data_IF_866137097573
#
_entry.id   IF_866137097573
#
_cell.length_a   1.000
_cell.length_b   1.000
_cell.length_c   1.000
_cell.angle_alpha   90.00
_cell.angle_beta   90.00
_cell.angle_gamma   90.00
#
_symmetry.space_group_name_H-M   'P 1'
#
loop_
_entity.id
_entity.type
_entity.pdbx_description
1 polymer ?
#
# COMPACT_ATOMS: atom_id res chain seq x y z
N UNK A 1 2.82 13.11 -3.90
CA UNK A 1 2.45 11.69 -3.83
C UNK A 1 2.11 10.93 -5.02
N UNK A 2 2.18 9.93 -5.58
CA UNK A 2 1.71 9.04 -7.06
C UNK A 2 0.70 9.51 -7.34
N UNK A 3 0.22 9.38 -8.46
CA UNK A 3 -0.95 9.44 -8.87
C UNK A 3 -2.44 7.97 -8.30
N UNK A 4 -1.29 7.20 -8.47
CA UNK A 4 -1.45 5.40 -8.11
C UNK A 4 -1.63 5.40 -5.93
N UNK A 5 -1.34 6.62 -5.75
CA UNK A 5 -1.62 6.18 -4.16
C UNK A 5 -3.13 6.12 -3.63
N UNK A 6 -3.15 5.81 -2.44
CA UNK A 6 -4.44 5.34 -2.33
C UNK A 6 -5.59 6.53 -1.97
N UNK A 7 -6.53 6.22 -2.44
CA UNK A 7 -7.62 7.55 -2.07
C UNK A 7 -7.73 7.90 -0.41
N UNK A 8 -7.18 7.48 0.44
CA UNK A 8 -7.18 7.52 2.04
C UNK A 8 -6.45 9.14 1.98
N UNK A 9 -5.55 9.29 1.12
CA UNK A 9 -4.78 10.42 1.14
C UNK A 9 -5.67 11.42 0.35
N UNK A 10 -6.41 11.74 -0.11
CA UNK A 10 -7.59 12.29 -0.79
C UNK A 10 -8.41 13.23 0.39
N UNK A 11 -8.96 11.76 1.63
CA UNK A 11 -9.60 11.94 2.78
C UNK A 11 -8.59 12.63 3.57
N UNK A 12 -7.61 12.92 3.75
CA UNK A 12 -6.85 13.42 4.58
C UNK A 12 -6.52 14.95 4.03
N UNK A 13 -6.43 15.07 3.16
CA UNK A 13 -6.39 16.23 2.34
C UNK A 13 -7.78 17.42 2.41
N UNK A 14 -8.69 16.07 2.71
CA UNK A 14 -10.05 17.06 2.81
C UNK A 14 -10.28 17.74 4.31
N UNK A 15 -9.92 16.79 5.12
CA UNK A 15 -10.15 16.47 6.71
C UNK A 15 -8.74 17.72 7.04
N UNK A 16 -7.68 17.43 7.02
CA UNK A 16 -6.72 18.17 7.76
C UNK A 16 -6.34 19.31 6.61
N UNK A 17 -7.08 20.18 5.89
CA UNK A 17 -6.83 20.80 5.11
C UNK A 17 -5.69 21.18 4.01
N UNK A 18 -4.87 20.19 3.65
CA UNK A 18 -3.86 19.82 3.10
C UNK A 18 -3.91 19.44 1.41
N UNK A 19 -2.83 20.48 1.27
CA UNK A 19 -2.75 20.53 -0.29
C UNK A 19 -2.41 19.66 -0.91
N UNK A 20 -2.84 18.58 -2.03
CA UNK A 20 -2.08 17.27 -2.85
C UNK A 20 -1.49 17.99 -3.59
N UNK A 21 0.05 17.42 -4.03
CA UNK A 21 0.50 17.73 -5.43
C UNK A 21 0.83 16.07 -6.03
N UNK A 22 -0.13 15.66 -7.14
CA UNK A 22 -0.28 14.16 -7.38
C UNK A 22 0.86 14.29 -8.68
N UNK A 23 1.66 13.18 -8.66
CA UNK A 23 2.91 13.24 -9.53
C UNK A 23 2.25 11.45 -10.69
N UNK A 24 2.39 12.13 -11.39
CA UNK A 24 2.22 11.00 -12.57
C UNK A 24 3.02 9.92 -12.56
N UNK A 25 3.08 8.41 -13.02
CA UNK A 25 3.77 7.35 -13.42
C UNK A 25 4.41 7.42 -14.23
N UNK A 26 5.42 6.38 -14.46
CA UNK A 26 5.88 6.53 -15.70
C UNK A 26 4.85 5.26 -16.31
N UNK A 27 4.62 5.83 -17.90
CA UNK A 27 3.70 4.43 -18.56
C UNK A 27 3.97 3.34 -18.74
N UNK A 28 5.25 2.98 -18.47
CA UNK A 28 5.64 1.53 -19.39
C UNK A 28 5.90 0.65 -17.51
N UNK A 29 6.93 1.74 -16.71
CA UNK A 29 7.05 0.96 -15.53
C UNK A 29 6.14 1.02 -14.50
N UNK A 30 5.03 1.96 -14.60
CA UNK A 30 3.91 2.15 -13.53
C UNK A 30 4.43 2.41 -11.95
N UNK A 31 5.41 3.41 -12.06
CA UNK A 31 6.18 3.88 -10.90
C UNK A 31 5.55 4.97 -11.02
N UNK A 32 6.11 5.90 -9.91
CA UNK A 32 6.17 7.58 -9.96
C UNK A 32 7.21 8.19 -10.32
N UNK A 33 7.05 8.70 -11.36
CA UNK A 33 8.53 10.08 -12.05
C UNK A 33 9.07 10.58 -10.65
N UNK A 34 10.28 10.50 -10.47
CA UNK A 34 10.86 10.42 -9.23
C UNK A 34 11.12 12.18 -9.04
N UNK A 35 11.77 12.46 -10.82
CA UNK A 35 12.13 13.52 -11.46
C UNK A 35 10.96 15.05 -11.20
N UNK A 36 10.19 14.19 -11.93
CA UNK A 36 8.79 15.10 -11.14
C UNK A 36 8.26 15.58 -9.54
N UNK A 37 8.49 14.43 -9.14
CA UNK A 37 8.17 14.34 -7.45
C UNK A 37 8.86 15.67 -7.05
N UNK A 38 10.15 15.38 -7.41
CA UNK A 38 11.68 16.35 -6.87
C UNK A 38 10.97 17.49 -7.32
N UNK A 39 11.16 18.00 -8.29
CA UNK A 39 10.24 19.35 -9.09
C UNK A 39 8.94 19.60 -8.42
N UNK A 40 7.92 19.02 -7.69
CA UNK A 40 7.48 19.68 -7.06
C UNK A 40 7.27 19.66 -5.43
N UNK A 41 8.64 19.45 -5.23
CA UNK A 41 8.90 19.81 -3.62
C UNK A 41 8.92 21.38 -3.25
N UNK A 42 8.37 21.95 -2.74
CA UNK A 42 8.24 23.30 -1.95
C UNK A 42 8.42 24.10 -0.34
N UNK A 43 9.05 25.12 -0.12
CA UNK A 43 8.62 25.20 1.04
C UNK A 43 7.71 24.77 2.35
N UNK A 44 6.61 24.34 1.25
CA UNK A 44 5.49 23.72 2.50
C UNK A 44 5.19 22.66 2.08
N UNK A 45 6.21 22.01 1.27
CA UNK A 45 6.10 20.29 1.89
C UNK A 45 6.17 19.78 2.84
N UNK A 46 4.96 19.31 3.51
CA UNK A 46 5.02 18.75 4.87
C UNK A 46 5.30 17.16 4.77
N UNK A 47 4.60 16.46 3.40
CA UNK A 47 5.18 14.65 3.49
C UNK A 47 5.41 14.42 1.68
N UNK A 48 6.61 13.45 1.83
CA UNK A 48 6.30 12.74 0.91
C UNK A 48 5.32 11.29 0.79
N UNK A 49 4.93 10.52 0.07
CA UNK A 49 3.81 9.50 0.13
C UNK A 49 4.36 8.76 -0.76
N UNK A 50 5.14 7.72 -1.22
CA UNK A 50 4.52 6.67 -1.87
C UNK A 50 3.91 4.88 -1.21
N UNK A 51 3.82 3.92 -2.50
CA UNK A 51 3.59 3.06 -2.36
C UNK A 51 4.39 1.82 -1.99
N UNK A 52 4.28 0.63 -1.85
CA UNK A 52 4.98 -0.80 -1.30
C UNK A 52 3.78 -1.88 -1.19
N UNK A 53 3.30 -2.20 -2.35
CA UNK A 53 3.20 -1.69 -3.39
C UNK A 53 1.64 -0.55 -3.55
N UNK A 54 1.69 -0.03 -4.88
CA UNK A 54 0.07 0.58 -4.66
C UNK A 54 -0.76 -0.25 -5.02
N UNK A 55 -2.34 0.04 -4.40
CA UNK A 55 -3.19 -0.68 -4.88
C UNK A 55 -3.60 -1.22 -6.51
N UNK A 56 -3.45 0.40 -7.47
CA UNK A 56 -3.92 -0.06 -8.64
C UNK A 56 -3.37 -1.07 -9.91
N UNK A 57 -2.54 -1.10 -9.61
CA UNK A 57 -1.03 -2.00 -10.28
C UNK A 57 -0.74 -2.60 -9.80
N UNK A 58 -0.15 -2.76 -8.47
CA UNK A 58 0.47 -3.78 -7.96
C UNK A 58 2.15 -3.16 -7.90
N UNK A 59 2.53 -2.43 -8.23
CA UNK A 59 4.04 -1.98 -8.48
C UNK A 59 4.18 -1.74 -7.51
N UNK A 60 5.72 -1.30 -6.80
CA UNK A 60 6.28 -0.48 -5.80
C UNK A 60 6.68 0.62 -5.92
N UNK A 61 6.85 1.58 -5.63
CA UNK A 61 7.77 2.89 -5.78
C UNK A 61 8.73 2.98 -5.59
N UNK A 62 9.71 3.58 -6.56
CA UNK A 62 11.28 3.51 -6.43
C UNK A 62 11.76 4.05 -4.72
N UNK A 63 11.37 3.60 -3.69
CA UNK A 63 11.50 3.82 -2.51
C UNK A 63 13.18 4.75 -1.96
N UNK A 64 13.66 4.01 -2.91
CA UNK A 64 15.02 4.47 -2.04
C UNK A 64 15.34 5.71 -2.69
N UNK A 65 14.70 5.84 -4.25
CA UNK A 65 15.33 6.88 -4.86
C UNK A 65 15.02 8.32 -3.99
N UNK A 66 13.08 7.71 -3.86
CA UNK A 66 12.37 8.77 -3.11
C UNK A 66 13.17 8.69 -1.90
N UNK A 67 13.47 8.68 -1.37
CA UNK A 67 14.29 8.58 0.15
C UNK A 67 15.76 9.75 -0.52
N UNK A 68 16.22 9.55 -1.42
CA UNK A 68 17.46 10.58 -1.14
C UNK A 68 16.67 12.09 -1.54
N UNK A 69 15.81 12.18 -2.33
CA UNK A 69 14.81 13.73 -1.88
C UNK A 69 14.17 13.93 -0.58
N UNK A 70 13.49 12.83 0.01
CA UNK A 70 13.56 12.94 1.00
C UNK A 70 14.58 13.61 2.13
N UNK A 71 15.47 13.04 1.57
CA UNK A 71 16.81 13.85 2.88
C UNK A 71 17.46 14.69 2.65
N UNK A 72 17.33 15.21 1.20
CA UNK A 72 17.89 16.62 0.14
C UNK A 72 17.15 17.85 0.84
N UNK A 73 15.43 17.53 1.06
CA UNK A 73 14.81 18.54 1.33
C UNK A 73 14.16 18.73 2.66
N UNK A 74 14.43 17.51 3.50
CA UNK A 74 14.42 17.63 4.75
C UNK A 74 12.72 17.14 5.28
N UNK A 75 12.03 16.83 4.17
CA UNK A 75 10.42 15.74 3.87
C UNK A 75 10.55 15.14 4.59
N UNK A 76 9.85 14.20 5.65
CA UNK A 76 9.24 12.90 5.60
C UNK A 76 8.48 12.13 5.01
N UNK A 77 9.32 10.60 4.88
CA UNK A 77 8.60 9.84 3.46
C UNK A 77 7.79 8.77 4.79
N UNK A 78 6.53 9.07 4.10
CA UNK A 78 5.58 7.71 4.30
C UNK A 78 5.35 6.54 3.45
N UNK A 79 5.72 5.32 3.52
CA UNK A 79 5.68 4.10 2.96
C UNK A 79 3.97 3.84 3.03
N UNK A 80 3.15 3.62 1.78
CA UNK A 80 1.97 2.87 2.17
C UNK A 80 2.07 1.69 1.97
N UNK A 81 2.20 0.85 2.75
CA UNK A 81 2.15 -0.25 2.98
C UNK A 81 1.27 -1.41 3.04
N UNK A 82 -0.02 -0.55 3.41
CA UNK A 82 -1.26 -0.89 3.64
C UNK A 82 -1.85 -2.58 3.09
N UNK A 83 -1.40 -2.29 1.73
CA UNK A 83 -1.78 -3.82 0.95
C UNK A 83 -0.69 -4.46 1.32
N UNK A 84 0.55 -4.50 1.12
CA UNK A 84 1.64 -5.14 0.77
C UNK A 84 2.44 -5.42 2.02
N UNK A 85 1.91 -5.27 3.15
CA UNK A 85 3.09 -5.07 3.87
C UNK A 85 3.46 -6.22 4.82
N UNK A 86 2.38 -7.12 4.82
CA UNK A 86 2.62 -8.58 5.20
C UNK A 86 3.06 -9.64 4.77
N UNK A 87 3.20 -9.24 3.01
CA UNK A 87 3.89 -9.74 1.92
C UNK A 87 5.00 -9.58 2.41
N UNK A 88 5.49 -7.94 1.68
CA UNK A 88 7.04 -7.80 1.47
C UNK A 88 7.74 -7.72 2.16
N UNK A 89 7.30 -7.77 3.83
CA UNK A 89 8.08 -7.98 5.27
C UNK A 89 8.74 -9.36 4.69
N UNK A 90 8.32 -10.71 4.02
CA UNK A 90 8.43 -12.09 4.28
C UNK A 90 8.85 -12.74 3.22
N UNK A 91 9.07 -11.96 2.08
CA UNK A 91 9.19 -11.88 0.83
C UNK A 91 10.48 -11.76 -0.06
N UNK A 92 11.83 -11.89 0.79
CA UNK A 92 13.27 -12.64 1.10
C UNK A 92 13.54 -13.93 1.39
N UNK A 93 12.86 -14.05 2.53
CA UNK A 93 12.53 -15.47 3.08
C UNK A 93 11.82 -16.65 2.25
N UNK A 94 10.65 -15.76 1.69
CA UNK A 94 10.11 -16.81 0.94
C UNK A 94 10.77 -17.12 -0.42
N UNK A 95 12.02 -16.52 -1.00
CA UNK A 95 12.57 -16.72 -2.09
C UNK A 95 12.38 -15.91 -2.83
N UNK A 96 11.74 -14.50 -2.53
CA UNK A 96 11.32 -13.57 -3.79
C UNK A 96 12.24 -11.92 -3.60
N UNK A 97 13.13 -12.07 -3.11
CA UNK A 97 14.17 -10.55 -2.98
C UNK A 97 13.14 -9.14 -3.09
N UNK A 98 12.76 -8.87 -2.82
CA UNK A 98 12.82 -7.18 -3.00
C UNK A 98 13.87 -5.87 -2.99
N UNK A 99 14.06 -5.32 -3.04
CA UNK A 99 14.93 -3.79 -3.13
C UNK A 99 14.14 -3.42 -2.01
N UNK A 100 15.24 -2.80 -1.20
CA UNK A 100 14.50 -1.86 0.29
C UNK A 100 13.42 -1.41 0.42
N UNK A 101 12.45 -1.40 1.34
CA UNK A 101 11.21 -0.22 1.12
C UNK A 101 10.52 0.30 2.60
N UNK A 102 11.49 -0.38 3.87
CA UNK A 102 11.14 0.10 5.17
C UNK A 102 12.26 0.97 5.87
N UNK A 103 12.03 0.81 7.01
CA UNK A 103 13.30 1.39 8.06
C UNK A 103 14.81 1.12 7.57
N UNK A 104 14.75 0.47 6.99
CA UNK A 104 16.46 0.54 6.21
C UNK A 104 16.86 1.62 5.22
N UNK A 105 15.45 1.94 5.25
CA UNK A 105 16.02 2.78 3.66
C UNK A 105 15.92 4.24 4.88
N UNK A 106 17.03 4.93 4.61
CA UNK A 106 17.30 6.39 5.91
C UNK A 106 15.60 7.71 5.58
N UNK A 107 15.60 7.72 4.61
CA UNK A 107 14.35 8.90 4.86
C UNK A 107 13.18 8.41 4.69
N UNK A 108 12.85 6.66 5.10
CA UNK A 108 11.55 6.52 5.23
C UNK A 108 11.21 6.99 7.26
N UNK A 109 10.51 7.51 6.94
CA UNK A 109 9.45 7.62 8.38
C UNK A 109 8.62 7.74 8.82
N UNK A 110 7.66 7.01 8.05
CA UNK A 110 6.63 5.89 8.64
C UNK A 110 5.76 5.12 7.46
N UNK A 111 5.48 4.05 8.07
CA UNK A 111 4.61 2.99 7.31
C UNK A 111 3.47 2.50 8.03
N UNK A 112 2.56 2.44 7.02
CA UNK A 112 1.12 1.93 7.41
C UNK A 112 1.33 0.23 6.46
N UNK A 113 0.62 -0.64 7.62
CA UNK A 113 0.19 -2.03 7.40
C UNK A 113 -0.63 -2.69 7.59
N UNK A 114 -1.65 -3.23 6.93
CA UNK A 114 -2.60 -3.65 7.05
C UNK A 114 -2.69 -4.76 7.57
N UNK A 115 -2.58 -5.23 8.94
CA UNK A 115 -2.97 -6.69 9.81
C UNK A 115 -4.30 -7.58 9.23
N UNK A 116 -5.35 -6.41 8.52
CA UNK A 116 -6.48 -7.21 8.44
C UNK A 116 -6.78 -8.07 6.73
N UNK A 117 -5.72 -7.39 6.20
CA UNK A 117 -5.06 -7.79 5.10
C UNK A 117 -4.35 -9.19 4.50
N UNK A 118 -3.29 -9.14 4.73
CA UNK A 118 -1.92 -10.29 4.84
C UNK A 118 -1.55 -10.86 5.92
N UNK A 119 -2.09 -9.68 6.66
CA UNK A 119 -1.96 -10.47 8.13
C UNK A 119 -2.91 -11.40 9.10
N UNK A 120 -4.10 -11.36 7.56
CA UNK A 120 -4.96 -12.63 8.37
C UNK A 120 -5.91 -12.34 9.23
N UNK A 121 -5.69 -10.95 9.98
CA UNK A 121 -6.26 -10.62 11.12
C UNK A 121 -8.27 -10.35 10.54
N UNK A 122 -9.29 -10.69 11.46
CA UNK A 122 -10.64 -10.09 11.15
C UNK A 122 -10.55 -8.37 11.08
N UNK A 123 -11.34 -7.84 9.64
CA UNK A 123 -11.74 -6.67 9.24
C UNK A 123 -11.66 -5.59 10.40
N UNK A 124 -10.59 -4.29 10.53
CA UNK A 124 -11.28 -3.32 11.93
C UNK A 124 -9.51 -3.19 11.99
N UNK A 125 -8.46 -3.88 11.84
CA UNK A 125 -6.88 -3.90 12.55
C UNK A 125 -6.01 -3.66 11.47
N UNK A 126 -5.33 -2.08 11.65
CA UNK A 126 -4.56 -1.88 10.87
C UNK A 126 -3.02 -1.46 11.87
N UNK A 127 -2.26 -1.11 11.21
CA UNK A 127 -1.04 -0.34 12.01
C UNK A 127 -0.32 0.97 11.39
N UNK A 128 0.15 1.60 11.76
CA UNK A 128 1.09 3.16 11.56
C UNK A 128 2.54 2.92 12.91
N UNK A 129 3.45 3.01 11.72
CA UNK A 129 4.74 2.57 12.41
C UNK A 129 5.42 3.55 12.23
N UNK A 130 6.30 4.38 13.22
CA UNK A 130 7.40 6.02 12.89
C UNK A 130 8.44 5.32 13.00
N UNK A 131 9.49 6.40 12.49
CA UNK A 131 10.93 5.83 12.97
C UNK A 131 11.35 5.93 13.58
N UNK A 132 10.70 7.16 15.01
CA UNK A 132 10.85 7.77 16.04
C UNK A 132 9.67 8.58 16.63
N UNK A 133 10.01 8.24 18.08
CA UNK A 133 8.84 8.88 19.17
C UNK A 133 8.47 9.95 18.40
N UNK A 134 9.36 10.54 18.43
CA UNK A 134 9.18 12.33 18.53
C UNK A 134 8.17 12.61 17.05
N UNK A 135 8.31 11.67 15.82
CA UNK A 135 7.37 11.65 14.63
C UNK A 135 6.24 11.22 15.44
N UNK A 136 6.30 10.34 15.84
CA UNK A 136 4.95 9.99 16.24
C UNK A 136 4.00 10.42 17.55
N UNK A 137 4.52 11.34 18.35
CA UNK A 137 4.28 12.27 19.23
C UNK A 137 3.28 13.03 18.78
N UNK A 138 3.07 13.43 17.44
CA UNK A 138 2.57 14.61 16.50
C UNK A 138 1.12 14.17 16.04
N UNK A 139 0.72 12.84 16.27
CA UNK A 139 -0.58 11.71 16.03
C UNK A 139 -1.05 12.25 17.40
N UNK A 140 -0.74 12.38 18.12
CA UNK A 140 -1.42 12.08 19.32
C UNK A 140 -2.39 13.38 20.13
N UNK A 141 -3.79 12.87 20.10
CA UNK A 141 -4.50 14.17 20.87
C UNK A 141 -4.78 14.23 22.32
N UNK A 142 -4.58 15.29 22.85
CA UNK A 142 -4.47 15.63 24.40
C UNK A 142 -4.92 16.84 24.58
N UNK A 143 -6.31 16.84 25.98
CA UNK A 143 -6.74 18.09 26.01
C UNK A 143 -6.83 17.92 27.86
N UNK A 144 -6.08 18.71 27.84
CA UNK A 144 -5.60 18.97 29.57
C UNK A 144 -7.04 19.46 30.93
N UNK A 145 -8.15 20.37 30.36
CA UNK A 145 -8.35 21.25 30.90
C UNK A 145 -10.09 20.75 30.70
N UNK A 146 -10.39 19.58 30.54
CA UNK A 146 -11.72 19.14 30.23
C UNK A 146 -12.73 18.73 31.37
N UNK A 147 -13.80 19.27 31.86
CA UNK A 147 -14.21 18.75 33.26
C UNK A 147 -14.17 17.53 33.51
N UNK A 148 -14.20 16.15 32.76
CA UNK A 148 -14.28 14.94 33.00
C UNK A 148 -12.98 14.53 33.14
N UNK A 149 -11.84 15.13 33.01
CA UNK A 149 -9.83 14.82 33.63
C UNK A 149 -9.80 15.37 32.24
N UNK A 150 -8.26 14.52 32.22
CA UNK A 150 -7.17 14.86 31.49
C UNK A 150 -7.50 13.91 30.27
N UNK A 151 -7.83 14.46 29.08
CA UNK A 151 -8.25 13.10 28.02
C UNK A 151 -7.03 13.38 27.17
N UNK A 152 -6.62 11.75 26.62
CA UNK A 152 -5.95 11.80 25.83
C UNK A 152 -5.89 10.55 24.75
N UNK A 153 -6.04 10.61 23.61
CA UNK A 153 -5.79 9.34 22.61
C UNK A 153 -4.63 9.36 21.34
N UNK A 154 -4.14 7.91 21.64
CA UNK A 154 -3.34 7.38 20.65
C UNK A 154 -3.55 7.80 19.10
N UNK A 155 -5.27 7.73 18.69
CA UNK A 155 -5.39 8.02 17.80
C UNK A 155 -6.62 8.61 17.64
N UNK A 156 -7.68 8.67 16.31
CA UNK A 156 -8.86 9.27 15.64
C UNK A 156 -9.49 8.83 16.75
N UNK A 157 -10.24 7.67 17.01
CA UNK A 157 -11.07 7.62 18.13
C UNK A 157 -10.43 6.87 19.68
N UNK A 158 -12.04 7.36 19.90
CA UNK A 158 -12.17 7.44 21.77
C UNK A 158 -12.12 5.67 22.66
N UNK A 159 -13.26 5.26 22.55
CA UNK A 159 -13.49 4.26 22.57
C UNK A 159 -12.97 3.30 21.68
N UNK A 160 -12.79 2.06 21.43
CA UNK A 160 -12.37 1.05 20.51
C UNK A 160 -12.10 -0.09 20.71
N UNK A 161 -12.25 -1.39 20.04
CA UNK A 161 -12.97 -2.49 20.40
C UNK A 161 -11.50 -3.52 20.51
N UNK A 162 -11.27 -3.68 21.79
CA UNK A 162 -9.91 -4.93 22.35
C UNK A 162 -10.18 -5.95 21.63
N UNK A 163 -11.64 -6.38 20.95
CA UNK A 163 -11.34 -7.57 20.71
C UNK A 163 -10.03 -7.76 19.22
N UNK A 164 -10.72 -6.97 18.40
CA UNK A 164 -10.13 -6.72 17.40
C UNK A 164 -8.31 -6.64 17.52
N UNK A 165 -8.03 -6.00 18.16
CA UNK A 165 -6.63 -6.11 18.82
C UNK A 165 -6.19 -7.07 19.35
N UNK A 166 -7.05 -8.59 20.32
CA UNK A 166 -6.93 -9.44 20.50
C UNK A 166 -6.67 -10.41 19.33
N UNK A 167 -7.32 -10.03 18.58
CA UNK A 167 -7.42 -11.00 17.17
C UNK A 167 -5.86 -11.32 16.36
N UNK A 168 -5.84 -9.56 15.98
CA UNK A 168 -4.61 -9.70 15.61
C UNK A 168 -2.98 -10.06 16.35
N UNK A 169 -3.68 -9.93 17.63
CA UNK A 169 -2.08 -10.58 18.10
C UNK A 169 -2.50 -12.22 18.26
N UNK A 170 -3.50 -12.80 17.93
CA UNK A 170 -3.74 -14.08 17.85
C UNK A 170 -3.67 -14.78 16.29
N UNK A 171 -3.82 -14.09 15.89
CA UNK A 171 -3.11 -14.45 14.24
C UNK A 171 -1.63 -14.08 14.30
N UNK A 172 -1.01 -13.32 14.56
CA UNK A 172 0.47 -13.03 14.60
C UNK A 172 1.32 -13.83 15.14
N UNK A 173 0.51 -14.63 16.31
CA UNK A 173 0.95 -16.13 17.16
C UNK A 173 1.01 -17.08 16.51
N UNK A 174 -0.39 -17.45 16.01
CA UNK A 174 -1.05 -18.87 15.41
C UNK A 174 0.14 -18.73 14.21
N UNK A 175 0.33 -17.76 13.01
CA UNK A 175 1.12 -17.44 12.16
C UNK A 175 2.68 -18.06 12.49
N UNK A 176 3.05 -16.78 12.94
CA UNK A 176 4.31 -16.76 13.17
C UNK A 176 5.21 -16.23 12.37
N UNK A 177 6.42 -16.43 11.96
CA UNK A 177 7.49 -15.92 10.98
C UNK A 177 7.53 -17.13 10.13
N UNK A 178 7.46 -18.10 10.22
CA UNK A 178 7.52 -19.51 8.80
C UNK A 178 5.43 -19.60 8.23
N UNK A 179 5.18 -19.30 8.91
CA UNK A 179 3.42 -19.36 8.40
C UNK A 179 3.22 -18.21 7.76
N UNK A 180 3.64 -17.25 8.33
CA UNK A 180 3.53 -15.93 6.57
C UNK A 180 4.94 -16.22 6.26
N UNK A 181 6.06 -16.70 5.93
CA UNK A 181 7.02 -16.90 4.73
C UNK A 181 6.36 -18.24 4.17
N UNK A 182 5.22 -18.82 4.55
CA UNK A 182 4.77 -19.82 3.72
C UNK A 182 3.48 -19.57 2.77
N UNK A 183 2.69 -18.39 3.71
CA UNK A 183 1.61 -18.24 3.15
C UNK A 183 2.02 -17.26 1.80
N UNK A 184 3.18 -16.17 2.36
CA UNK A 184 3.92 -15.64 1.29
C UNK A 184 4.19 -16.07 0.12
N UNK A 185 5.14 -17.48 0.19
CA UNK A 185 5.26 -18.09 -1.34
C UNK A 185 4.51 -19.07 -1.92
N UNK A 186 3.03 -19.16 -1.27
CA UNK A 186 1.91 -19.41 -2.07
C UNK A 186 1.31 -18.59 -2.96
N UNK A 187 1.23 -17.22 -1.91
CA UNK A 187 -0.06 -16.10 -2.80
C UNK A 187 1.22 -15.50 -3.87
N UNK A 188 2.52 -15.61 -3.70
CA UNK A 188 3.73 -15.01 -4.98
C UNK A 188 3.50 -15.95 -5.95
N UNK A 189 3.73 -17.20 -5.76
CA UNK A 189 3.77 -18.47 -6.98
C UNK A 189 2.06 -18.38 -7.34
N UNK A 190 1.10 -18.27 -7.20
CA UNK A 190 -0.32 -18.42 -7.20
C UNK A 190 -0.36 -16.75 -8.41
N UNK A 191 0.17 -15.92 -7.52
CA UNK A 191 0.43 -14.53 -8.59
C UNK A 191 0.80 -14.35 -9.81
N UNK A 192 1.62 -15.13 -9.68
CA UNK A 192 2.77 -15.23 -10.97
C UNK A 192 2.45 -16.32 -11.95
N UNK A 193 1.68 -17.64 -11.54
CA UNK A 193 1.06 -18.19 -12.45
C UNK A 193 -0.21 -17.74 -13.18
N UNK A 194 -0.92 -17.20 -12.38
CA UNK A 194 -2.07 -16.18 -12.70
C UNK A 194 -1.77 -15.18 -13.80
N UNK A 195 -0.08 -14.06 -13.99
CA UNK A 195 -0.41 -13.47 -14.26
C UNK A 195 0.42 -14.09 -16.15
N UNK A 196 1.38 -15.32 -15.71
CA UNK A 196 1.47 -16.29 -16.72
C UNK A 196 0.34 -16.61 -17.77
N UNK A 197 -0.69 -16.89 -17.34
CA UNK A 197 -1.79 -17.38 -17.57
C UNK A 197 -2.60 -16.14 -18.60
N UNK A 198 -2.88 -15.22 -18.06
CA UNK A 198 -3.17 -14.22 -18.43
C UNK A 198 -2.19 -13.19 -19.75
N UNK A 199 -0.81 -13.16 -19.83
CA UNK A 199 -0.10 -12.99 -20.71
C UNK A 199 -0.14 -14.03 -21.61
N UNK A 200 -0.71 -14.78 -22.04
CA UNK A 200 -0.48 -16.23 -23.14
C UNK A 200 -2.36 -15.53 -23.85
N UNK A 201 -3.05 -15.03 -23.27
CA UNK A 201 -4.37 -15.06 -24.23
C UNK A 201 -4.11 -13.27 -25.14
N UNK A 202 -4.39 -13.92 -26.40
CA UNK A 202 -4.53 -13.25 -27.50
C UNK A 202 -5.20 -12.14 -26.96
N UNK A 203 -4.73 -10.62 -27.63
CA UNK A 203 -5.42 -9.37 -26.81
C UNK A 203 -5.47 -9.15 -25.68
N UNK A 204 -5.36 -9.65 -24.46
CA UNK A 204 -4.49 -9.04 -23.34
C UNK A 204 -3.20 -8.69 -23.01
N UNK A 205 -3.23 -8.02 -22.40
CA UNK A 205 -1.70 -7.75 -21.79
C UNK A 205 -1.52 -7.41 -20.52
N UNK A 206 -0.33 -7.98 -19.57
CA UNK A 206 0.12 -7.06 -18.13
C UNK A 206 0.58 -5.79 -18.17
N UNK A 207 -0.36 -5.21 -17.48
CA UNK A 207 0.42 -3.79 -17.30
C UNK A 207 1.34 -3.29 -16.21
N UNK A 208 1.51 -4.32 -15.81
CA UNK A 208 3.11 -4.37 -15.60
C UNK A 208 3.67 -6.52 -14.91
N UNK A 209 4.79 -6.32 -14.95
CA UNK A 209 5.63 -7.73 -14.16
C UNK A 209 5.11 -7.61 -12.64
N UNK A 210 4.26 -8.57 -11.95
CA UNK A 210 3.89 -8.07 -10.69
C UNK A 210 4.74 -8.53 -9.63
N UNK A 211 5.46 -7.34 -9.05
CA UNK A 211 6.20 -7.55 -7.69
C UNK A 211 5.33 -8.16 -6.90
N UNK A 212 3.97 -7.98 -6.78
CA UNK A 212 3.62 -8.55 -4.95
C UNK A 212 2.53 -9.56 -5.62
N UNK A 213 1.27 -9.50 -4.95
CA UNK A 213 0.04 -10.07 -5.21
C UNK A 213 -1.39 -9.40 -5.51
N UNK A 214 -0.77 -8.38 -6.59
CA UNK A 214 -1.82 -7.95 -7.37
C UNK A 214 -1.57 -8.18 -8.81
N UNK A 215 -2.45 -8.78 -9.84
CA UNK A 215 -2.10 -8.68 -11.27
C UNK A 215 -3.05 -7.83 -11.69
N UNK A 216 -2.55 -6.92 -13.10
CA UNK A 216 -2.95 -6.12 -13.19
C UNK A 216 -3.18 -6.37 -15.23
N UNK A 217 -4.53 -6.10 -15.37
CA UNK A 217 -4.42 -6.53 -17.30
C UNK A 217 -5.02 -5.47 -17.70
N UNK A 218 -4.80 -5.17 -18.87
CA UNK A 218 -4.98 -4.38 -19.71
C UNK A 218 -5.53 -5.00 -21.05
N UNK A 219 -6.17 -4.73 -22.09
CA UNK A 219 -6.02 -4.72 -23.97
C UNK A 219 -6.07 -3.58 -24.84
N UNK A 220 -5.07 -3.58 -25.66
CA UNK A 220 -5.60 -2.40 -26.77
C UNK A 220 -6.68 -2.69 -28.08
N UNK A 221 -6.49 -3.92 -27.92
CA UNK A 221 -7.88 -4.67 -29.45
C UNK A 221 -9.18 -4.51 -28.68
N UNK A 222 -9.54 -4.56 -27.46
CA UNK A 222 -10.93 -4.10 -27.36
C UNK A 222 -11.39 -3.87 -26.24
N UNK A 223 -12.27 -3.19 -25.44
CA UNK A 223 -12.76 -2.67 -24.30
C UNK A 223 -12.82 -3.51 -23.09
N UNK A 224 -11.56 -3.50 -22.61
CA UNK A 224 -11.11 -4.40 -21.37
C UNK A 224 -12.42 -4.55 -19.98
N UNK A 225 -13.16 -4.14 -20.11
CA UNK A 225 -14.60 -3.64 -19.83
C UNK A 225 -15.76 -4.80 -19.34
N UNK A 226 -15.48 -5.45 -21.15
CA UNK A 226 -16.63 -6.47 -21.43
C UNK A 226 -16.01 -7.53 -21.07
N UNK A 227 -14.57 -7.82 -20.99
CA UNK A 227 -13.86 -8.87 -20.19
C UNK A 227 -14.37 -8.95 -18.66
N UNK A 228 -14.27 -8.18 -18.26
CA UNK A 228 -14.43 -7.71 -16.86
C UNK A 228 -16.00 -8.19 -16.04
N UNK A 229 -17.10 -7.26 -17.25
CA UNK A 229 -18.25 -7.78 -17.05
C UNK A 229 -18.58 -9.53 -17.38
N UNK A 230 -18.23 -10.01 -18.27
CA UNK A 230 -18.02 -11.63 -18.52
C UNK A 230 -17.65 -12.49 -17.67
N UNK A 231 -16.68 -11.76 -16.78
CA UNK A 231 -16.18 -12.95 -15.56
C UNK A 231 -16.88 -12.17 -14.09
N UNK A 232 -17.36 -11.03 -14.32
CA UNK A 232 -18.50 -10.97 -13.60
C UNK A 232 -20.09 -12.27 -13.67
N UNK A 233 -20.21 -12.47 -14.74
CA UNK A 233 -21.68 -13.00 -15.52
C UNK A 233 -20.92 -14.59 -15.30
N UNK A 234 -20.15 -14.87 -14.76
CA UNK A 234 -19.19 -16.12 -14.57
C UNK A 234 -19.23 -16.11 -12.49
N UNK A 235 -19.64 -14.95 -11.99
CA UNK A 235 -19.46 -15.21 -10.26
C UNK A 235 -18.03 -14.53 -10.07
N UNK A 236 -17.31 -14.19 -10.99
CA UNK A 236 -16.34 -13.77 -10.56
C UNK A 236 -15.77 -11.56 -10.36
N UNK A 237 -15.41 -11.55 -9.15
CA UNK A 237 -15.49 -10.30 -8.81
C UNK A 237 -14.34 -9.83 -8.56
N UNK A 238 -14.15 -9.19 -9.63
CA UNK A 238 -12.63 -8.42 -10.07
C UNK A 238 -12.29 -6.49 -9.92
N UNK A 239 -11.39 -6.05 -9.73
CA UNK A 239 -11.95 -4.54 -9.43
C UNK A 239 -11.57 -4.06 -10.72
N UNK A 240 -12.32 -2.98 -11.70
CA UNK A 240 -12.37 -2.39 -12.49
C UNK A 240 -11.15 -1.14 -12.48
N UNK A 241 -10.18 -0.62 -12.90
CA UNK A 241 -9.18 0.47 -13.31
C UNK A 241 -9.44 1.57 -14.20
N UNK A 242 -8.68 2.61 -14.11
CA UNK A 242 -9.23 3.41 -14.87
C UNK A 242 -7.91 3.95 -14.86
N UNK A 243 -7.02 4.85 -15.52
CA UNK A 243 -6.24 5.52 -15.84
C UNK A 243 -4.83 4.78 -15.58
N UNK A 244 -4.33 3.86 -16.45
CA UNK A 244 -5.26 3.52 -17.93
C UNK A 244 -6.57 2.40 -18.04
N UNK A 245 -7.49 1.86 -18.46
CA UNK A 245 -8.58 1.19 -18.42
C UNK A 245 -7.68 -0.19 -18.14
N UNK A 246 -8.55 -1.11 -17.13
CA UNK A 246 -7.85 -2.40 -17.23
C UNK A 246 -8.77 -3.04 -16.00
N UNK A 247 -8.33 -4.22 -15.32
CA UNK A 247 -8.45 -4.74 -14.15
C UNK A 247 -7.95 -5.36 -13.22
N UNK A 248 -8.13 -5.35 -12.58
CA UNK A 248 -6.86 -6.24 -11.33
C UNK A 248 -7.42 -7.55 -10.91
N UNK A 249 -7.07 -8.72 -10.69
CA UNK A 249 -7.30 -9.37 -9.46
C UNK A 249 -6.15 -9.54 -8.31
N UNK A 250 -6.68 -9.27 -7.46
CA UNK A 250 -5.84 -9.72 -5.55
C UNK A 250 -6.48 -10.81 -4.74
N UNK A 251 -5.35 -11.48 -4.70
CA UNK A 251 -5.86 -12.63 -3.78
C UNK A 251 -6.04 -11.99 -2.43
N UNK A 252 -7.25 -11.86 -2.05
CA UNK A 252 -7.57 -11.48 -0.24
C UNK A 252 -7.90 -12.88 -0.50
N UNK A 253 -7.27 -13.42 0.69
CA UNK A 253 -8.02 -14.49 1.24
C UNK A 253 -9.22 -14.37 2.12
N UNK A 254 -10.33 -14.62 1.42
CA UNK A 254 -11.10 -14.81 1.94
C UNK A 254 -12.07 -16.03 1.95
#
# INVERSE_FOLDING_TARGET
>A
MPVTAHPAFNKAGSYFKMKLIRIPVDPNTLEVDVKQMRRAITKNTCMIIASAPCFPHGTIDPIQDISKIALEYGVPLHVDGCLGGFLIAFMDKAGFPLKPFDFRVPGVMSISCDSHKYGFTPKGASVILYRTPEICSHQFYALADWPGGIYASPSIAGSRSGFLIACCWATLMYYGVDGYVEETRKIIQATRALAQGWSKIDGLYLLHNPDVSVVAVGSKVFNIYYVLDGLRDRGWHLNGLQNPAGYFDEFLCT
#
